data_IF_228383857217
#
_entry.id   IF_228383857217
#
_cell.length_a   1.000
_cell.length_b   1.000
_cell.length_c   1.000
_cell.angle_alpha   90.00
_cell.angle_beta   90.00
_cell.angle_gamma   90.00
#
_symmetry.space_group_name_H-M   'P 1'
#
loop_
_entity.id
_entity.type
_entity.pdbx_description
1 polymer ?
#
# COMPACT_ATOMS: atom_id res chain seq x y z
N UNK A 1 20.14 23.34 12.12
CA UNK A 1 19.24 24.13 12.16
C UNK A 1 18.30 23.23 10.93
N UNK A 2 17.74 22.06 10.40
CA UNK A 2 16.57 21.65 9.54
C UNK A 2 15.07 22.14 9.59
N UNK A 3 14.67 23.10 9.51
CA UNK A 3 13.03 23.04 9.94
C UNK A 3 12.00 23.24 8.50
N UNK A 4 12.33 22.43 7.41
CA UNK A 4 11.88 22.05 6.19
C UNK A 4 11.98 21.17 5.53
N UNK A 5 11.08 19.92 6.25
CA UNK A 5 11.37 18.31 6.13
C UNK A 5 9.64 18.14 6.30
N UNK A 6 8.89 19.41 6.84
CA UNK A 6 7.31 18.73 7.02
C UNK A 6 6.31 19.68 6.43
N UNK A 7 6.35 20.43 5.84
CA UNK A 7 4.81 21.17 5.48
C UNK A 7 4.37 21.11 4.46
N UNK A 8 4.92 20.16 3.33
CA UNK A 8 4.06 19.79 2.24
C UNK A 8 3.19 18.36 3.08
N UNK A 9 3.43 17.51 3.75
CA UNK A 9 2.60 16.41 4.01
C UNK A 9 1.05 17.34 4.93
N UNK A 10 1.67 18.04 5.66
CA UNK A 10 0.29 18.36 6.60
C UNK A 10 -0.67 19.09 5.83
N UNK A 11 -0.27 19.89 4.61
CA UNK A 11 -1.35 20.71 4.25
C UNK A 11 -3.05 19.65 3.54
N UNK A 12 -2.30 17.94 2.79
CA UNK A 12 -3.01 17.05 2.23
C UNK A 12 -3.60 16.48 3.20
N UNK A 13 -3.25 15.94 4.60
CA UNK A 13 -3.79 15.61 5.59
C UNK A 13 -4.82 16.51 6.19
N UNK A 14 -6.15 15.42 6.09
CA UNK A 14 -7.32 16.47 7.27
C UNK A 14 -7.27 15.95 8.63
N UNK A 15 -6.74 15.04 8.71
CA UNK A 15 -6.91 14.17 9.98
C UNK A 15 -5.31 14.07 11.05
N UNK A 16 -5.95 14.08 12.09
CA UNK A 16 -4.91 14.03 13.34
C UNK A 16 -3.71 12.46 13.06
N UNK A 17 -2.78 13.13 13.25
CA UNK A 17 -1.72 11.71 13.13
C UNK A 17 -1.44 11.59 14.42
N UNK A 18 -1.91 10.55 15.01
CA UNK A 18 -1.27 9.84 16.44
C UNK A 18 -0.09 9.33 16.70
N UNK A 19 0.49 9.69 17.76
CA UNK A 19 1.60 9.31 17.88
C UNK A 19 1.91 8.44 19.19
N UNK A 20 2.12 6.79 19.20
CA UNK A 20 1.76 6.11 20.61
C UNK A 20 2.98 5.31 20.11
N UNK A 21 3.98 5.46 21.34
CA UNK A 21 5.01 4.62 21.26
C UNK A 21 6.08 5.19 20.04
N UNK A 22 6.73 3.84 19.58
CA UNK A 22 7.47 4.23 18.02
C UNK A 22 6.29 4.32 17.09
N UNK A 23 5.11 3.91 17.09
CA UNK A 23 4.25 4.08 15.79
C UNK A 23 3.12 5.46 15.73
N UNK A 24 3.15 5.97 14.70
CA UNK A 24 2.74 6.65 13.93
C UNK A 24 1.66 6.60 12.61
N UNK A 25 0.32 6.63 13.55
CA UNK A 25 -0.82 6.07 12.62
C UNK A 25 -1.86 7.27 12.67
N UNK A 26 -3.02 7.57 11.71
CA UNK A 26 -4.35 8.24 11.74
C UNK A 26 -4.97 6.70 12.08
N UNK A 27 -6.43 7.02 13.18
CA UNK A 27 -7.31 6.32 13.37
C UNK A 27 -8.45 7.56 13.18
N UNK A 28 -9.66 6.54 12.48
CA UNK A 28 -11.05 7.62 12.12
C UNK A 28 -12.32 6.11 12.12
N UNK A 29 -13.09 6.95 12.65
CA UNK A 29 -14.34 6.05 13.64
C UNK A 29 -14.32 4.52 13.82
N UNK A 30 -15.57 4.15 14.00
CA UNK A 30 -15.54 3.23 15.33
C UNK A 30 -16.35 1.63 14.39
N UNK A 31 -15.83 0.38 15.63
CA UNK A 31 -15.98 -1.08 14.63
C UNK A 31 -15.09 -2.03 14.24
N UNK A 32 -15.91 -2.44 13.18
CA UNK A 32 -14.60 -3.56 12.48
C UNK A 32 -13.49 -2.68 12.05
N UNK A 33 -12.58 -3.44 12.23
CA UNK A 33 -10.67 -2.33 12.07
C UNK A 33 -10.51 -3.06 10.92
N UNK A 34 -10.39 -2.11 9.67
CA UNK A 34 -9.99 -1.64 8.75
C UNK A 34 -8.51 -1.28 8.34
N UNK A 35 -7.21 -2.06 8.54
CA UNK A 35 -5.99 -1.43 8.64
C UNK A 35 -5.44 -1.55 7.18
N UNK A 36 -4.79 -0.37 6.47
CA UNK A 36 -4.36 -0.02 5.60
C UNK A 36 -2.89 0.21 5.52
N UNK A 37 -1.93 -0.50 4.64
CA UNK A 37 -0.90 -0.67 4.48
C UNK A 37 -0.18 0.01 2.74
N UNK A 38 0.02 1.43 2.99
CA UNK A 38 0.71 1.92 1.68
C UNK A 38 1.81 1.22 1.15
N UNK A 39 1.71 2.39 -0.16
CA UNK A 39 3.05 1.41 -0.82
C UNK A 39 4.79 2.39 -0.75
N UNK A 40 5.82 1.70 -1.69
CA UNK A 40 6.59 2.50 -1.95
C UNK A 40 6.61 3.58 -2.53
N UNK A 41 7.31 4.75 -1.91
CA UNK A 41 6.84 6.57 -2.13
C UNK A 41 5.69 6.53 -1.93
N UNK A 42 4.72 6.08 -1.33
CA UNK A 42 3.13 6.47 -1.21
C UNK A 42 2.99 6.65 0.24
N UNK A 43 2.25 7.09 1.10
CA UNK A 43 1.44 7.97 1.84
C UNK A 43 0.47 7.77 2.50
N UNK A 44 -0.02 7.98 3.77
CA UNK A 44 -1.59 8.21 4.20
C UNK A 44 -2.29 8.73 3.29
N UNK A 45 -2.08 9.30 2.59
CA UNK A 45 -2.44 10.31 1.73
C UNK A 45 -3.77 9.72 0.43
N UNK A 46 -2.74 8.71 -0.15
CA UNK A 46 -3.17 7.45 -0.78
C UNK A 46 -4.07 7.16 -0.57
N UNK A 47 -4.69 6.66 0.68
CA UNK A 47 -6.08 5.91 1.07
C UNK A 47 -7.12 7.49 1.21
N UNK A 48 -6.74 8.18 0.77
CA UNK A 48 -8.16 9.42 1.39
C UNK A 48 -9.26 9.00 1.28
N UNK A 49 -9.88 8.59 0.35
CA UNK A 49 -10.97 8.20 -0.11
C UNK A 49 -11.63 7.05 0.64
N UNK A 50 -10.19 6.06 0.70
CA UNK A 50 -11.12 5.09 1.82
C UNK A 50 -11.20 5.84 3.28
N UNK A 51 -10.23 6.70 3.98
CA UNK A 51 -10.10 7.33 5.22
C UNK A 51 -11.62 8.14 5.18
N UNK A 52 -12.50 8.71 4.12
CA UNK A 52 -12.92 9.79 4.03
C UNK A 52 -14.84 8.54 4.38
N UNK A 53 -14.49 7.56 3.21
CA UNK A 53 -15.92 6.70 3.09
C UNK A 53 -15.97 5.67 4.39
N UNK A 54 -15.17 4.58 4.69
CA UNK A 54 -15.85 3.67 5.39
C UNK A 54 -15.70 3.70 6.88
N UNK A 55 -15.59 5.04 7.76
CA UNK A 55 -15.82 5.48 9.20
C UNK A 55 -17.13 5.58 9.11
N UNK A 56 -18.23 6.24 8.04
CA UNK A 56 -19.52 6.11 7.86
C UNK A 56 -20.29 4.92 7.96
N UNK A 57 -19.56 3.57 7.33
CA UNK A 57 -20.07 2.57 7.16
C UNK A 57 -19.94 1.50 8.11
N UNK A 58 -19.69 2.37 9.43
CA UNK A 58 -19.37 1.36 10.79
C UNK A 58 -18.12 0.58 10.64
N UNK A 59 -16.84 0.98 10.06
CA UNK A 59 -15.58 0.62 10.05
C UNK A 59 -15.07 1.57 10.90
N UNK A 60 -13.92 1.04 12.08
CA UNK A 60 -12.94 1.81 12.17
C UNK A 60 -11.72 1.59 10.95
N UNK A 61 -11.36 2.36 10.34
CA UNK A 61 -10.29 2.99 9.56
C UNK A 61 -8.87 3.04 10.23
N UNK A 62 -8.37 2.70 10.12
CA UNK A 62 -6.12 2.47 11.20
C UNK A 62 -5.17 2.48 9.38
N UNK A 63 -4.98 3.77 9.39
CA UNK A 63 -3.70 3.72 8.34
C UNK A 63 -2.21 4.24 9.32
N UNK A 64 -1.30 3.16 9.36
CA UNK A 64 0.14 2.97 9.81
C UNK A 64 0.75 3.93 9.10
N UNK A 65 1.89 5.14 9.43
CA UNK A 65 2.95 5.21 8.91
C UNK A 65 4.10 3.99 8.90
N UNK A 66 4.64 3.54 7.64
CA UNK A 66 5.02 2.74 7.51
C UNK A 66 6.77 3.52 7.60
N UNK A 67 7.34 2.94 8.65
CA UNK A 67 8.84 3.44 9.11
C UNK A 67 10.22 3.27 7.53
N UNK A 68 9.67 3.65 6.48
CA UNK A 68 10.07 2.78 5.26
C UNK A 68 11.84 3.79 5.73
N UNK A 69 11.89 5.06 6.08
CA UNK A 69 13.01 5.72 5.97
C UNK A 69 13.74 6.06 7.02
N UNK A 70 13.03 5.45 8.26
CA UNK A 70 13.63 5.72 9.74
C UNK A 70 14.15 3.77 10.34
N UNK A 71 13.66 3.29 9.60
CA UNK A 71 14.43 1.69 9.79
C UNK A 71 15.51 1.74 9.56
N UNK A 72 16.60 0.91 10.18
CA UNK A 72 18.25 0.91 9.59
C UNK A 72 17.84 -0.04 8.33
N UNK A 73 19.18 0.46 7.82
CA UNK A 73 19.13 -0.31 6.16
C UNK A 73 19.41 -1.45 6.40
N UNK A 74 19.86 -2.17 7.16
CA UNK A 74 19.82 -3.69 7.21
C UNK A 74 18.68 -4.53 7.41
N UNK A 75 17.90 -3.69 8.00
CA UNK A 75 16.27 -4.03 8.55
C UNK A 75 15.36 -3.74 7.30
N UNK A 76 16.05 -3.18 6.16
CA UNK A 76 14.97 -2.62 5.04
C UNK A 76 14.75 -3.35 4.10
N UNK A 77 13.58 -4.45 5.01
CA UNK A 77 13.63 -5.76 4.04
C UNK A 77 11.69 -6.01 4.14
N UNK A 78 10.99 -6.34 3.25
CA UNK A 78 9.28 -7.10 3.42
C UNK A 78 9.32 -7.65 4.39
N UNK A 79 10.28 -8.45 4.94
CA UNK A 79 9.90 -9.20 6.10
C UNK A 79 10.07 -8.31 7.64
N UNK A 80 10.87 -7.54 7.49
CA UNK A 80 10.68 -6.77 8.68
C UNK A 80 9.84 -5.80 8.85
N UNK A 81 8.83 -5.25 7.30
CA UNK A 81 8.06 -4.35 7.76
C UNK A 81 6.78 -5.18 7.90
N UNK A 82 6.76 -6.06 7.65
CA UNK A 82 5.55 -7.63 8.10
C UNK A 82 6.05 -7.84 9.71
N UNK A 83 7.04 -8.05 10.22
CA UNK A 83 7.24 -7.89 11.71
C UNK A 83 6.67 -6.44 12.54
N UNK A 84 7.29 -5.39 11.83
CA UNK A 84 6.37 -3.71 12.65
C UNK A 84 5.19 -3.83 12.22
N UNK A 85 4.99 -4.15 11.10
CA UNK A 85 3.09 -4.42 11.15
C UNK A 85 2.25 -5.59 12.38
N UNK A 86 2.93 -6.78 12.64
CA UNK A 86 2.33 -7.59 13.44
C UNK A 86 2.71 -6.90 14.68
N UNK A 87 3.42 -6.38 14.95
CA UNK A 87 4.32 -5.52 16.40
C UNK A 87 3.30 -4.66 16.68
N UNK A 88 2.58 -3.51 15.20
CA UNK A 88 1.45 -2.48 15.73
C UNK A 88 0.59 -3.35 15.98
N UNK A 89 -0.16 -4.15 15.31
CA UNK A 89 -1.56 -5.08 15.58
C UNK A 89 -1.55 -5.51 16.66
N UNK A 90 -0.87 -5.76 17.27
CA UNK A 90 -0.61 -6.38 18.82
C UNK A 90 -0.70 -5.20 19.44
N UNK A 91 0.08 -4.17 19.38
CA UNK A 91 0.09 -3.22 20.25
C UNK A 91 -0.87 -1.98 20.25
N UNK A 92 -2.10 -2.22 18.71
CA UNK A 92 -3.25 -1.82 19.62
C UNK A 92 -4.29 -2.82 19.68
N UNK A 93 -3.73 -4.14 20.20
CA UNK A 93 -4.39 -5.05 20.53
C UNK A 93 -5.67 -5.79 19.43
N UNK A 94 -5.25 -5.46 18.00
CA UNK A 94 -6.57 -6.01 17.35
C UNK A 94 -6.66 -6.90 17.25
N UNK A 95 -7.97 -7.48 16.85
CA UNK A 95 -8.08 -9.14 16.27
C UNK A 95 -9.01 -8.47 15.65
N UNK A 96 -9.18 -10.03 14.04
CA UNK A 96 -10.17 -10.09 13.44
C UNK A 96 -10.23 -8.60 12.19
N UNK A 97 -8.46 -8.08 11.81
CA UNK A 97 -8.60 -7.44 11.09
C UNK A 97 -8.87 -7.26 9.72
N UNK A 98 -9.56 -6.45 9.19
CA UNK A 98 -9.25 -6.19 7.61
C UNK A 98 -8.69 -5.73 6.99
N UNK A 99 -7.41 -6.33 6.54
CA UNK A 99 -5.88 -5.97 6.18
C UNK A 99 -5.88 -5.24 4.73
N UNK A 100 -5.31 -4.19 4.53
CA UNK A 100 -6.14 -3.34 2.69
C UNK A 100 -4.65 -3.14 2.81
N UNK A 101 -3.89 -3.62 1.41
CA UNK A 101 -2.62 -3.02 1.04
C UNK A 101 -2.53 -3.12 -0.46
N UNK A 102 -2.07 -1.76 -0.56
CA UNK A 102 -1.58 -1.36 -2.25
C UNK A 102 0.29 -1.79 -2.57
N UNK A 103 1.06 -2.81 -3.35
CA UNK A 103 1.86 -2.52 -3.75
C UNK A 103 2.80 -3.19 -3.18
N UNK A 104 3.92 -2.60 -2.48
CA UNK A 104 4.75 -2.77 -0.90
C UNK A 104 4.00 -3.53 0.18
N UNK A 105 2.71 -2.64 0.25
CA UNK A 105 2.20 -2.40 1.34
C UNK A 105 0.67 -3.97 1.03
N UNK A 106 0.64 -4.49 -0.09
CA UNK A 106 0.01 -5.42 -0.37
C UNK A 106 0.58 -6.79 -0.02
N UNK A 107 2.05 -6.57 -0.35
CA UNK A 107 3.09 -7.74 0.02
C UNK A 107 2.98 -7.75 1.43
N UNK A 108 3.47 -6.84 2.24
CA UNK A 108 3.35 -6.83 3.60
C UNK A 108 2.24 -7.69 4.12
N UNK A 109 0.84 -7.14 3.67
CA UNK A 109 -0.30 -7.35 4.17
C UNK A 109 -0.12 -9.16 4.08
N UNK A 110 0.19 -9.80 2.56
CA UNK A 110 0.38 -11.35 2.30
C UNK A 110 0.75 -11.78 3.49
N UNK A 111 2.07 -11.61 3.70
CA UNK A 111 3.05 -11.61 4.74
C UNK A 111 2.70 -11.68 6.20
N UNK A 112 1.99 -10.63 6.57
CA UNK A 112 1.00 -10.57 8.07
C UNK A 112 0.03 -11.68 8.21
N UNK A 113 -0.50 -12.20 6.80
CA UNK A 113 -1.60 -12.97 6.55
C UNK A 113 -1.24 -14.55 6.71
N UNK A 114 0.25 -14.69 6.09
CA UNK A 114 0.72 -15.58 6.13
C UNK A 114 1.11 -15.96 7.53
N UNK A 115 1.63 -15.51 8.33
CA UNK A 115 1.89 -15.61 9.60
C UNK A 115 1.45 -15.60 10.79
N UNK A 116 -0.18 -14.81 10.50
CA UNK A 116 -0.57 -14.48 11.82
C UNK A 116 -2.12 -14.67 11.08
N UNK A 117 -2.53 -16.18 10.55
CA UNK A 117 -3.91 -16.19 9.53
C UNK A 117 -5.12 -16.34 10.46
N UNK A 118 -4.88 -16.43 11.77
CA UNK A 118 -6.18 -16.12 13.03
C UNK A 118 -6.48 -14.53 12.85
N UNK A 119 -5.46 -14.00 12.95
CA UNK A 119 -6.05 -12.54 13.21
C UNK A 119 -6.19 -11.68 11.96
N UNK A 120 -6.47 -12.00 11.09
CA UNK A 120 -6.95 -11.30 9.59
C UNK A 120 -8.39 -11.69 9.07
N UNK A 121 -8.89 -11.16 9.76
CA UNK A 121 -10.36 -12.14 8.98
C UNK A 121 -10.15 -11.38 7.30
N UNK A 122 -9.95 -10.81 6.98
CA UNK A 122 -10.18 -10.63 5.29
C UNK A 122 -8.71 -10.13 4.66
N UNK A 123 -8.20 -10.18 3.95
CA UNK A 123 -6.71 -9.69 3.15
C UNK A 123 -7.84 -8.72 2.01
N UNK A 124 -7.30 -7.55 1.39
CA UNK A 124 -7.77 -7.18 0.66
C UNK A 124 -6.48 -6.45 -0.29
N UNK A 125 -6.08 -7.05 -1.40
CA UNK A 125 -4.76 -6.29 -2.10
C UNK A 125 -5.03 -5.78 -3.45
N UNK A 126 -4.24 -4.30 -3.36
CA UNK A 126 -4.22 -3.61 -4.69
C UNK A 126 -2.70 -3.39 -5.27
N UNK A 127 -2.57 -3.73 -6.80
CA UNK A 127 -1.31 -3.44 -7.57
C UNK A 127 -0.52 -4.28 -6.55
N UNK A 128 -0.28 -5.34 -5.99
CA UNK A 128 0.53 -6.19 -4.67
C UNK A 128 1.86 -6.46 -5.51
N UNK A 129 2.84 -6.08 -4.95
CA UNK A 129 4.07 -7.11 -5.06
C UNK A 129 3.88 -8.70 -4.16
N UNK A 130 5.05 -9.20 -4.63
CA UNK A 130 4.53 -10.70 -3.94
C UNK A 130 4.90 -11.68 -4.71
N UNK A 131 4.44 -11.35 -6.44
CA UNK A 131 4.71 -12.17 -7.09
C UNK A 131 5.80 -11.50 -8.36
N UNK A 132 5.30 -11.15 -9.10
CA UNK A 132 6.11 -10.79 -10.18
C UNK A 132 5.53 -8.96 -10.54
N UNK A 133 6.56 -8.14 -10.65
CA UNK A 133 6.99 -6.60 -10.19
C UNK A 133 7.85 -6.63 -11.54
N UNK A 134 7.91 -5.43 -12.85
CA UNK A 134 8.06 -4.74 -13.28
C UNK A 134 9.26 -3.98 -13.03
N UNK A 135 10.43 -4.17 -12.71
CA UNK A 135 11.97 -3.59 -12.23
C UNK A 135 11.37 -1.91 -12.30
N UNK A 136 11.52 -1.09 -11.05
CA UNK A 136 11.46 0.30 -11.44
C UNK A 136 12.27 0.56 -12.15
N UNK A 137 12.36 -0.01 -13.39
CA UNK A 137 13.31 0.37 -14.53
C UNK A 137 14.89 0.05 -14.00
N UNK A 138 15.74 0.65 -15.11
CA UNK A 138 17.46 0.61 -14.68
C UNK A 138 17.47 2.21 -13.25
N UNK A 139 16.57 2.00 -12.20
CA UNK A 139 16.62 3.25 -11.50
C UNK A 139 16.21 4.47 -11.79
N UNK A 140 16.69 5.25 -11.53
CA UNK A 140 16.44 6.91 -11.96
C UNK A 140 17.93 7.70 -12.24
N UNK A 141 18.30 7.07 -13.39
CA UNK A 141 19.74 7.48 -13.83
C UNK A 141 19.47 8.89 -14.01
N UNK A 142 18.64 10.04 -13.69
CA UNK A 142 18.21 11.35 -14.03
C UNK A 142 17.31 11.45 -13.26
N UNK A 143 17.68 11.37 -12.05
CA UNK A 143 17.08 11.94 -10.78
C UNK A 143 17.13 13.21 -10.45
N UNK A 144 17.81 14.26 -11.05
CA UNK A 144 18.33 15.65 -10.72
C UNK A 144 17.33 16.40 -11.61
N UNK A 145 16.70 15.85 -12.92
CA UNK A 145 15.80 16.10 -13.86
C UNK A 145 14.54 16.17 -13.53
N UNK A 146 14.10 17.06 -13.31
CA UNK A 146 11.96 17.32 -12.49
C UNK A 146 11.09 16.95 -13.77
N UNK A 147 11.20 16.77 -14.87
CA UNK A 147 10.48 16.60 -16.04
C UNK A 147 10.36 14.53 -16.30
N UNK A 148 12.09 14.29 -16.29
CA UNK A 148 11.90 13.08 -16.31
C UNK A 148 11.55 12.22 -15.04
N UNK A 149 11.42 12.90 -13.56
CA UNK A 149 11.18 11.93 -12.54
C UNK A 149 9.43 12.28 -12.48
N UNK A 150 8.81 13.48 -12.88
CA UNK A 150 7.67 13.88 -13.10
C UNK A 150 6.60 12.75 -14.43
N UNK A 151 7.52 12.77 -15.31
CA UNK A 151 6.94 11.47 -16.54
C UNK A 151 6.95 10.21 -16.04
N UNK A 152 7.32 10.02 -15.14
CA UNK A 152 8.24 8.56 -14.06
C UNK A 152 6.97 8.37 -12.86
N UNK A 153 6.74 9.66 -12.09
CA UNK A 153 5.28 9.30 -11.45
C UNK A 153 4.27 9.48 -12.18
N UNK A 154 4.09 9.59 -13.10
CA UNK A 154 2.58 10.30 -13.97
C UNK A 154 2.43 8.64 -14.70
N UNK A 155 3.90 7.72 -15.31
CA UNK A 155 3.44 5.95 -15.61
C UNK A 155 2.95 5.36 -14.20
N UNK A 156 2.74 5.78 -13.52
CA UNK A 156 2.23 4.78 -12.28
C UNK A 156 0.76 4.73 -12.28
N UNK A 157 -0.03 5.75 -13.20
CA UNK A 157 -1.18 5.92 -13.44
C UNK A 157 -1.69 5.91 -14.84
N UNK A 158 -3.04 5.23 -14.87
CA UNK A 158 -3.97 5.00 -16.75
C UNK A 158 -3.87 6.85 -16.67
N UNK A 159 -4.60 7.80 -16.10
CA UNK A 159 -4.60 9.47 -16.21
C UNK A 159 -3.18 9.91 -15.30
N UNK A 160 -2.57 10.60 -16.26
CA UNK A 160 -1.18 11.25 -15.68
C UNK A 160 -1.82 12.89 -14.90
N UNK A 161 -3.10 13.11 -14.68
CA UNK A 161 -3.39 14.31 -13.83
C UNK A 161 -3.41 14.01 -12.20
N UNK A 162 -3.24 12.48 -11.97
CA UNK A 162 -3.46 11.65 -10.98
C UNK A 162 -2.09 12.31 -10.20
N UNK A 163 -1.57 12.44 -10.56
CA UNK A 163 -0.19 12.45 -10.01
C UNK A 163 0.18 13.92 -10.05
N UNK A 164 -0.29 14.69 -8.88
CA UNK A 164 -0.15 16.34 -8.96
C UNK A 164 1.20 16.92 -8.57
N UNK A 165 1.55 18.13 -8.73
CA UNK A 165 2.93 18.31 -8.32
C UNK A 165 2.92 18.51 -6.90
N UNK A 166 2.02 18.07 -5.78
CA UNK A 166 2.85 17.26 -4.73
C UNK A 166 3.47 16.72 -4.48
N UNK A 167 2.73 15.38 -5.49
CA UNK A 167 3.39 13.77 -5.45
C UNK A 167 4.83 13.66 -5.98
N UNK A 168 4.62 14.42 -7.42
CA UNK A 168 5.64 14.72 -7.97
C UNK A 168 7.09 15.39 -7.20
N UNK A 169 6.93 15.76 -6.17
CA UNK A 169 7.59 17.22 -5.33
C UNK A 169 8.11 16.01 -4.55
N UNK A 170 7.39 15.14 -4.22
CA UNK A 170 7.84 14.39 -2.69
C UNK A 170 8.44 13.24 -3.57
N UNK A 171 8.45 12.64 -4.63
CA UNK A 171 8.85 11.79 -5.54
C UNK A 171 10.65 12.11 -6.18
N UNK A 172 10.42 13.46 -6.35
CA UNK A 172 11.45 13.91 -6.50
C UNK A 172 12.38 14.54 -5.88
N UNK A 173 12.15 14.86 -4.25
CA UNK A 173 12.92 15.01 -2.86
C UNK A 173 13.11 13.49 -2.47
N UNK A 174 12.58 12.68 -2.35
CA UNK A 174 13.06 11.01 -1.82
C UNK A 174 13.75 11.09 -2.97
N UNK A 175 14.33 10.54 -4.47
CA UNK A 175 14.90 10.32 -5.36
C UNK A 175 16.52 11.08 -5.24
N UNK A 176 16.53 12.36 -4.46
CA UNK A 176 17.43 13.01 -4.59
C UNK A 176 18.35 13.36 -3.19
N UNK A 177 17.56 12.81 -2.15
CA UNK A 177 18.14 12.21 -0.70
C UNK A 177 18.44 10.85 -0.98
N UNK A 178 20.17 10.82 -1.22
CA UNK A 178 20.85 9.78 -1.16
C UNK A 178 20.37 8.67 0.38
N UNK A 179 20.24 9.13 1.25
CA UNK A 179 19.25 7.89 2.34
C UNK A 179 18.16 7.53 2.02
N UNK A 180 17.40 8.37 1.78
CA UNK A 180 16.00 7.79 1.22
C UNK A 180 15.90 6.97 -0.18
N UNK A 181 16.97 7.08 -1.45
CA UNK A 181 17.37 6.34 -2.43
C UNK A 181 17.58 4.62 -2.20
N UNK A 182 18.94 4.83 -1.27
CA UNK A 182 19.71 3.82 -0.69
C UNK A 182 18.03 2.96 -0.37
N UNK A 183 17.26 3.30 0.70
CA UNK A 183 16.63 2.89 1.48
C UNK A 183 15.79 2.14 0.48
N UNK A 184 14.76 3.38 -0.43
CA UNK A 184 13.82 2.56 -1.83
C UNK A 184 14.14 1.45 -2.11
N UNK A 185 15.42 1.56 -3.10
CA UNK A 185 16.28 0.46 -3.77
C UNK A 185 16.14 -0.59 -2.68
N UNK A 186 16.64 -0.88 -1.66
CA UNK A 186 17.09 -1.97 -1.21
C UNK A 186 15.61 -2.47 -1.22
N UNK A 187 14.93 -1.75 -0.30
CA UNK A 187 13.22 -2.36 -0.26
C UNK A 187 12.85 -2.56 -1.37
N UNK A 188 12.73 -2.03 -2.45
CA UNK A 188 12.25 -2.69 -3.97
C UNK A 188 13.23 -4.34 -4.13
N UNK A 189 14.29 -4.28 -4.23
CA UNK A 189 14.92 -5.29 -4.29
C UNK A 189 14.99 -6.61 -3.27
N UNK A 190 14.28 -6.05 -1.81
CA UNK A 190 13.87 -6.90 -1.20
C UNK A 190 12.30 -7.77 -1.69
N UNK A 191 11.71 -6.61 -2.08
CA UNK A 191 10.63 -6.82 -2.66
C UNK A 191 10.53 -8.42 -3.92
N UNK A 192 11.23 -7.63 -4.40
CA UNK A 192 11.40 -8.74 -6.10
C UNK A 192 12.04 -9.92 -5.79
N UNK A 193 13.16 -10.23 -4.58
CA UNK A 193 13.37 -11.67 -4.15
C UNK A 193 12.84 -12.04 -3.35
N UNK A 194 11.71 -12.05 -3.07
CA UNK A 194 10.63 -12.52 -1.69
C UNK A 194 9.54 -12.80 -2.80
N UNK A 195 9.78 -14.20 -3.67
CA UNK A 195 8.44 -14.06 -4.25
C UNK A 195 7.28 -15.43 -3.37
N UNK A 196 6.13 -15.39 -3.55
CA UNK A 196 5.08 -15.78 -2.22
C UNK A 196 4.55 -16.93 -3.10
N UNK A 197 4.91 -17.35 -4.50
CA UNK A 197 3.65 -18.25 -5.36
C UNK A 197 3.44 -19.56 -4.47
N UNK A 198 4.57 -20.07 -3.95
CA UNK A 198 5.07 -21.38 -3.13
C UNK A 198 3.73 -20.98 -1.66
N UNK A 199 3.48 -19.94 -1.21
CA UNK A 199 2.96 -19.84 -0.27
C UNK A 199 1.24 -19.21 0.05
N UNK A 200 0.93 -18.54 -1.09
CA UNK A 200 -0.31 -18.08 -1.23
C UNK A 200 -1.28 -19.39 -1.68
N UNK A 201 -0.89 -20.69 -2.18
CA UNK A 201 -2.11 -21.82 -1.95
C UNK A 201 -2.37 -22.28 -0.72
N UNK A 202 -1.57 -21.98 0.76
CA UNK A 202 -2.13 -22.29 2.08
C UNK A 202 -2.52 -21.08 2.46
N UNK A 203 -3.09 -20.02 1.90
CA UNK A 203 -3.44 -18.97 2.56
C UNK A 203 -5.04 -19.29 2.21
N UNK A 204 -5.68 -19.36 3.54
CA UNK A 204 -6.95 -19.74 3.06
C UNK A 204 -8.16 -18.65 3.96
N UNK A 205 -7.25 -17.33 4.01
CA UNK A 205 -8.18 -16.40 4.10
C UNK A 205 -8.92 -15.60 3.28
N UNK A 206 -10.28 -14.85 3.25
CA UNK A 206 -11.21 -14.15 1.98
C UNK A 206 -10.11 -13.37 1.59
N UNK A 207 -9.74 -13.42 0.67
CA UNK A 207 -9.27 -12.75 0.01
C UNK A 207 -10.03 -11.55 -1.18
N UNK A 208 -10.01 -10.01 -1.33
CA UNK A 208 -10.15 -9.10 -2.45
C UNK A 208 -9.76 -8.37 -2.85
N UNK A 209 -9.32 -9.08 -4.70
CA UNK A 209 -7.90 -8.64 -5.34
C UNK A 209 -8.48 -7.33 -5.89
N UNK A 210 -8.50 -6.33 -6.01
CA UNK A 210 -8.94 -4.86 -6.48
C UNK A 210 -7.62 -4.76 -7.43
N UNK A 211 -7.98 -4.50 -9.06
CA UNK A 211 -6.74 -4.64 -9.74
C UNK A 211 -6.65 -3.57 -10.93
N UNK A 212 -6.48 -2.46 -11.33
CA UNK A 212 -6.28 -1.68 -12.53
C UNK A 212 -5.65 -2.55 -14.10
N UNK A 213 -7.11 -2.56 -15.17
CA UNK A 213 -6.55 -2.98 -16.31
C UNK A 213 -5.35 -2.62 -17.01
N UNK A 214 -4.49 -1.10 -16.67
CA UNK A 214 -3.64 -0.25 -17.17
C UNK A 214 -2.70 -0.60 -15.97
N UNK A 215 -2.50 -1.30 -15.32
CA UNK A 215 -1.09 -1.27 -14.36
C UNK A 215 0.11 -1.52 -14.82
N UNK A 216 1.28 -0.66 -15.24
CA UNK A 216 2.47 -0.83 -15.68
C UNK A 216 3.28 -1.24 -14.46
N UNK A 217 3.46 -1.66 -13.44
CA UNK A 217 4.17 -1.69 -12.02
C UNK A 217 4.01 -2.78 -12.22
N UNK A 218 2.54 -3.27 -11.82
CA UNK A 218 2.46 -4.67 -11.46
C UNK A 218 1.36 -5.55 -12.62
N UNK A 219 1.80 -5.81 -13.72
CA UNK A 219 0.94 -6.20 -15.14
C UNK A 219 -0.81 -7.18 -14.56
N UNK A 220 -1.58 -6.86 -15.28
CA UNK A 220 -2.94 -7.39 -14.87
C UNK A 220 -2.77 -8.85 -14.44
N UNK A 221 -2.14 -9.62 -15.15
CA UNK A 221 -1.20 -11.34 -15.42
C UNK A 221 -0.78 -11.50 -14.04
N UNK A 222 -0.30 -10.70 -12.76
CA UNK A 222 -0.22 -10.78 -12.06
C UNK A 222 -1.18 -10.80 -11.21
N UNK A 223 -2.16 -10.08 -11.31
CA UNK A 223 -3.31 -10.73 -10.66
C UNK A 223 -4.13 -11.74 -10.87
N UNK A 224 -4.65 -11.83 -12.30
CA UNK A 224 -4.81 -13.30 -12.49
C UNK A 224 -4.05 -14.14 -11.75
N UNK A 225 -2.57 -14.35 -11.93
CA UNK A 225 -1.82 -15.43 -10.77
C UNK A 225 -1.94 -15.27 -9.42
N UNK A 226 -2.47 -13.99 -8.47
CA UNK A 226 -2.54 -13.91 -7.10
C UNK A 226 -4.40 -14.67 -7.53
N UNK A 227 -4.86 -14.56 -8.01
CA UNK A 227 -6.55 -14.77 -8.04
C UNK A 227 -6.52 -16.33 -8.54
N UNK A 228 -5.20 -17.08 -9.35
CA UNK A 228 -5.07 -18.51 -9.79
C UNK A 228 -4.71 -19.02 -8.65
N UNK A 229 -3.65 -18.36 -7.31
CA UNK A 229 -2.86 -19.41 -6.25
C UNK A 229 -3.80 -19.13 -5.21
N UNK A 230 -4.31 -17.99 -4.78
CA UNK A 230 -5.10 -17.63 -3.37
C UNK A 230 -6.55 -18.66 -3.38
N UNK A 231 -6.95 -19.71 -2.82
CA UNK A 231 -7.78 -20.74 -2.84
C UNK A 231 -8.92 -20.12 -2.76
N UNK A 232 -9.38 -18.76 -1.78
CA UNK A 232 -10.47 -18.22 -1.45
C UNK A 232 -10.40 -16.89 -1.88
N UNK A 233 -10.39 -16.50 -3.03
CA UNK A 233 -9.96 -15.18 -3.52
C UNK A 233 -11.07 -14.55 -4.69
N UNK A 234 -11.28 -13.47 -4.78
CA UNK A 234 -12.30 -13.05 -6.35
C UNK A 234 -11.49 -11.83 -5.93
N UNK A 235 -11.18 -11.50 -7.57
CA UNK A 235 -10.67 -10.79 -8.70
C UNK A 235 -11.68 -9.26 -9.25
N UNK A 236 -11.50 -8.39 -8.79
CA UNK A 236 -12.56 -7.23 -9.68
C UNK A 236 -11.09 -6.37 -10.50
N UNK A 237 -11.82 -5.91 -11.63
CA UNK A 237 -11.03 -5.17 -12.47
C UNK A 237 -11.53 -3.43 -12.43
N UNK A 238 -10.80 -2.71 -12.76
CA UNK A 238 -11.31 -1.40 -12.42
C UNK A 238 -10.63 -0.70 -14.33
N UNK A 239 -11.38 -0.61 -15.26
CA UNK A 239 -10.90 -0.36 -16.52
C UNK A 239 -10.38 1.18 -15.95
N UNK A 240 -9.10 1.93 -17.23
CA UNK A 240 -8.90 2.83 -17.59
C UNK A 240 -8.31 3.22 -16.14
N UNK A 241 -7.57 2.25 -15.47
CA UNK A 241 -7.29 2.14 -13.86
C UNK A 241 -5.27 1.66 -14.17
N UNK A 242 -4.41 2.18 -13.51
CA UNK A 242 -3.16 1.83 -13.65
C UNK A 242 -3.14 1.51 -12.11
N UNK A 243 -1.77 1.78 -11.34
CA UNK A 243 -1.38 0.81 -10.39
C UNK A 243 -2.02 1.49 -8.75
N UNK A 244 -2.59 2.60 -8.96
CA UNK A 244 -3.25 2.91 -7.21
C UNK A 244 -4.61 3.38 -7.94
N UNK A 245 -5.61 1.78 -7.93
CA UNK A 245 -7.44 1.96 -7.67
C UNK A 245 -7.74 3.37 -6.92
N UNK A 246 -7.60 3.18 -5.50
CA UNK A 246 -7.76 3.96 -4.20
C UNK A 246 -7.74 5.49 -4.68
N UNK A 247 -6.53 5.43 -5.77
CA UNK A 247 -6.32 6.96 -6.18
C UNK A 247 -6.89 7.39 -7.40
N UNK A 248 -7.10 6.69 -8.17
CA UNK A 248 -7.72 7.02 -9.69
C UNK A 248 -9.52 6.92 -9.38
N UNK A 249 -9.68 5.78 -8.83
CA UNK A 249 -11.30 5.55 -9.19
C UNK A 249 -11.73 5.29 -7.50
N UNK A 250 -11.59 6.09 -6.78
CA UNK A 250 -11.72 6.12 -5.34
C UNK A 250 -13.33 5.59 -4.76
N UNK A 251 -14.02 6.32 -5.32
CA UNK A 251 -15.90 5.97 -5.40
C UNK A 251 -15.73 4.15 -6.06
N UNK A 252 -15.16 4.21 -6.96
CA UNK A 252 -15.81 2.75 -7.82
C UNK A 252 -15.16 1.58 -6.61
N UNK A 253 -13.08 2.19 -6.14
CA UNK A 253 -12.65 1.03 -5.51
C UNK A 253 -13.22 0.75 -4.00
N UNK A 254 -14.13 2.16 -3.76
CA UNK A 254 -14.85 1.92 -1.87
C UNK A 254 -15.86 0.89 -2.39
N UNK A 255 -16.96 1.09 -3.63
CA UNK A 255 -18.09 0.34 -3.74
C UNK A 255 -17.87 -1.39 -3.86
N UNK A 256 -16.66 -1.47 -4.65
CA UNK A 256 -16.05 -2.90 -4.80
C UNK A 256 -15.88 -3.65 -3.29
N UNK A 257 -14.93 -2.91 -2.46
CA UNK A 257 -15.03 -3.23 -1.39
C UNK A 257 -16.04 -3.51 -0.56
N UNK A 258 -17.05 -2.19 -0.43
CA UNK A 258 -17.83 -2.26 0.53
C UNK A 258 -19.02 -3.86 0.16
N UNK A 259 -19.11 -3.76 -1.27
CA UNK A 259 -20.02 -5.15 -1.73
C UNK A 259 -19.64 -6.75 -1.40
N UNK A 260 -18.62 -6.57 -1.28
CA UNK A 260 -17.75 -7.57 -1.55
C UNK A 260 -17.22 -8.05 0.29
N UNK A 261 -16.89 -6.60 0.99
CA UNK A 261 -17.17 -7.31 2.50
C UNK A 261 -18.75 -7.81 3.15
N UNK A 262 -19.56 -6.88 2.62
CA UNK A 262 -21.34 -7.42 2.73
C UNK A 262 -21.62 -8.57 2.40
N UNK A 263 -21.17 -9.15 0.87
CA UNK A 263 -21.22 -10.29 0.23
C UNK A 263 -20.71 -11.46 1.31
N UNK A 264 -19.41 -11.26 1.96
CA UNK A 264 -18.77 -12.23 2.96
C UNK A 264 -19.24 -12.26 4.45
N UNK A 265 -19.95 -11.51 4.72
CA UNK A 265 -20.61 -11.30 6.11
C UNK A 265 -19.69 -10.69 6.94
N UNK A 266 -18.76 -9.69 6.24
CA UNK A 266 -17.14 -9.26 7.40
C UNK A 266 -17.66 -8.02 7.85
#
# INVERSE_FOLDING_TARGET
MPIFANLGYKEVMTHPIITDGKYKYVSLGEGSSIVILHGLMGGLSNFKGVMDYFPSKGYRVIVPELPIYDMPLLKTTVKSFASYVDGFLKHLKLTDVILVGNSLGGHIALLETKTNPSLVKALVITGSSGLYESAMGDGYPKRGDYEFIKKKAEEVFYNPAVATKEIVDEVFATVNNRLKLIKTLAIAKSAIRHNMSKDLPKMKNPTCIIWGRNDGVTPPNVADEFNALLPNSDLFWIDKCGHAPMMEHPDTFNTILEEWLVAKGI
#
